data_IF_052836598374
#
_entry.id   IF_052836598374
#
_cell.length_a   1.000
_cell.length_b   1.000
_cell.length_c   1.000
_cell.angle_alpha   90.00
_cell.angle_beta   90.00
_cell.angle_gamma   90.00
#
_symmetry.space_group_name_H-M   'P 1'
#
loop_
_entity.id
_entity.type
_entity.pdbx_description
1 polymer ?
#
# COMPACT_ATOMS: atom_id res chain seq x y z
N UNK A 1 -12.55 -0.17 8.90
CA UNK A 1 -12.12 1.08 8.92
C UNK A 1 -11.36 1.82 10.28
N UNK A 2 -10.15 2.14 9.74
CA UNK A 2 -9.00 2.96 10.37
C UNK A 2 -9.36 4.36 11.42
N UNK A 3 -9.28 4.40 12.88
CA UNK A 3 -9.70 5.46 13.47
C UNK A 3 -9.17 6.67 12.88
N UNK A 4 -9.59 7.81 12.93
CA UNK A 4 -9.22 9.34 11.81
C UNK A 4 -8.47 9.98 13.19
N UNK A 5 -8.47 9.45 14.34
CA UNK A 5 -7.87 10.31 15.37
C UNK A 5 -5.80 9.15 15.20
N UNK A 6 -5.02 10.75 15.46
CA UNK A 6 -3.59 10.45 15.68
C UNK A 6 -3.60 8.97 16.61
N UNK A 7 -2.51 7.96 16.14
CA UNK A 7 -2.66 6.81 16.95
C UNK A 7 -1.08 6.96 16.85
N UNK A 8 -1.03 6.34 18.57
CA UNK A 8 0.25 6.08 18.97
C UNK A 8 1.01 5.24 19.86
N UNK A 9 1.92 4.49 20.21
CA UNK A 9 2.48 3.34 20.70
C UNK A 9 3.30 4.23 21.55
N UNK A 10 3.30 3.75 23.21
CA UNK A 10 4.52 4.14 24.35
C UNK A 10 4.71 5.66 23.81
N UNK A 11 4.18 6.43 23.71
CA UNK A 11 4.15 8.08 23.27
C UNK A 11 5.42 8.06 22.21
N UNK A 12 5.25 7.13 20.89
CA UNK A 12 5.92 7.44 19.70
C UNK A 12 4.51 7.32 19.04
N UNK A 13 4.88 8.83 17.80
CA UNK A 13 3.55 8.62 17.21
C UNK A 13 3.21 8.28 15.83
N UNK A 14 2.44 7.28 15.58
CA UNK A 14 2.34 6.33 14.46
C UNK A 14 2.25 7.04 12.65
N UNK A 15 3.22 6.69 12.31
CA UNK A 15 3.38 7.53 10.55
C UNK A 15 2.35 7.13 9.71
N UNK A 16 2.25 5.58 9.78
CA UNK A 16 2.27 5.05 8.44
C UNK A 16 1.82 3.50 8.61
N UNK A 17 0.65 3.33 7.96
CA UNK A 17 0.09 1.83 8.28
C UNK A 17 0.53 0.97 6.93
N UNK A 18 1.23 -0.36 6.61
CA UNK A 18 1.55 -1.00 5.65
C UNK A 18 0.83 -2.16 6.00
N UNK A 19 -0.17 -2.43 5.37
CA UNK A 19 -1.21 -3.59 5.44
C UNK A 19 -0.40 -4.96 4.75
N UNK A 20 -0.40 -5.98 5.48
CA UNK A 20 -0.14 -7.28 5.04
C UNK A 20 -1.05 -8.27 4.85
N UNK A 21 -1.63 -8.43 3.95
CA UNK A 21 -2.48 -9.56 3.42
C UNK A 21 -1.70 -10.90 3.28
N UNK A 22 -2.01 -12.08 3.86
CA UNK A 22 -2.13 -13.53 3.63
C UNK A 22 -1.62 -13.78 2.07
N UNK A 23 -0.71 -14.18 1.72
CA UNK A 23 -0.38 -14.55 0.55
C UNK A 23 -1.35 -16.08 0.24
N UNK A 24 -2.52 -16.17 0.25
CA UNK A 24 -3.28 -17.70 -0.31
C UNK A 24 -2.15 -18.93 -1.05
N UNK A 25 -2.75 -20.18 -0.93
CA UNK A 25 -2.39 -21.13 -1.37
C UNK A 25 -2.26 -20.65 -3.01
N UNK A 26 -1.69 -20.90 -3.84
CA UNK A 26 -1.92 -20.56 -5.54
C UNK A 26 -1.99 -19.37 -5.90
N UNK A 27 -1.49 -18.77 -4.96
CA UNK A 27 -1.33 -16.84 -5.39
C UNK A 27 -0.69 -16.37 -5.65
N UNK A 28 -0.02 -15.71 -6.64
CA UNK A 28 1.31 -15.72 -6.60
C UNK A 28 1.62 -13.86 -5.91
N UNK A 29 0.55 -13.17 -6.03
CA UNK A 29 0.57 -11.85 -5.11
C UNK A 29 -0.38 -11.79 -4.36
N UNK A 30 -0.46 -10.92 -2.57
CA UNK A 30 -1.54 -10.29 -2.57
C UNK A 30 -1.47 -8.92 -2.22
N UNK A 31 -2.38 -8.06 -2.97
CA UNK A 31 -2.69 -6.64 -2.56
C UNK A 31 -3.37 -6.22 -1.48
N UNK A 32 -2.97 -5.09 -0.65
CA UNK A 32 -4.24 -4.63 0.56
C UNK A 32 -4.01 -3.13 0.56
N UNK A 33 -4.85 -2.55 0.90
CA UNK A 33 -4.90 -1.06 1.09
C UNK A 33 -5.32 -0.78 1.96
N UNK A 34 -5.04 0.03 3.03
CA UNK A 34 -5.13 1.05 3.88
C UNK A 34 -5.05 2.44 4.15
N UNK A 35 -5.78 3.13 5.27
CA UNK A 35 -6.08 4.62 4.77
C UNK A 35 -5.82 4.84 6.39
N UNK A 36 -4.12 6.00 6.41
CA UNK A 36 -3.91 6.84 7.65
C UNK A 36 -3.53 8.21 7.53
N UNK A 37 -3.97 8.89 8.56
CA UNK A 37 -3.77 10.52 7.76
C UNK A 37 -3.73 10.91 6.87
N UNK A 38 -4.90 10.72 6.22
CA UNK A 38 -5.40 11.45 5.10
C UNK A 38 -4.40 10.79 3.74
N UNK A 39 -3.43 9.77 4.07
CA UNK A 39 -2.50 9.28 2.94
C UNK A 39 -3.40 7.91 2.77
N UNK A 40 -3.18 6.93 1.35
CA UNK A 40 -3.23 5.37 1.12
C UNK A 40 -2.23 4.87 1.39
N UNK A 41 -1.92 3.86 1.74
CA UNK A 41 -0.61 3.06 2.04
C UNK A 41 -0.92 1.32 1.86
N UNK A 42 -0.38 1.15 0.47
CA UNK A 42 -0.12 0.03 -0.27
C UNK A 42 0.84 -1.13 -0.02
N UNK A 43 0.10 -2.38 0.74
CA UNK A 43 0.98 -3.44 0.95
C UNK A 43 1.11 -4.46 -0.33
N UNK A 44 2.41 -5.02 -0.72
CA UNK A 44 2.59 -5.83 -1.58
C UNK A 44 3.17 -7.29 -0.90
N UNK A 45 2.25 -8.90 -1.00
CA UNK A 45 3.03 -9.72 -0.54
C UNK A 45 2.99 -10.33 -1.62
N UNK A 46 4.63 -11.02 -2.26
CA UNK A 46 4.80 -11.68 -3.10
C UNK A 46 5.77 -13.04 -3.19
N UNK A 47 5.15 -13.77 -3.82
CA UNK A 47 5.73 -14.86 -3.50
C UNK A 47 7.34 -14.40 -4.52
N UNK A 48 8.23 -14.98 -4.16
CA UNK A 48 9.82 -14.08 -4.86
C UNK A 48 10.21 -14.60 -6.07
N UNK A 49 9.64 -16.26 -6.10
CA UNK A 49 9.78 -17.14 -7.44
C UNK A 49 8.79 -16.43 -8.55
N UNK A 50 7.72 -16.17 -8.07
CA UNK A 50 6.75 -16.16 -9.15
C UNK A 50 6.30 -14.65 -9.48
N UNK A 51 7.21 -13.63 -8.90
CA UNK A 51 6.96 -12.55 -9.13
C UNK A 51 8.48 -11.71 -8.02
N UNK A 52 9.83 -12.18 -8.87
CA UNK A 52 10.61 -11.64 -8.72
C UNK A 52 11.34 -10.12 -8.83
N UNK A 53 10.38 -9.83 -9.20
CA UNK A 53 10.23 -8.09 -9.43
C UNK A 53 9.64 -6.80 -8.89
N UNK A 54 8.70 -7.81 -7.95
CA UNK A 54 8.28 -7.22 -6.74
C UNK A 54 8.42 -5.41 -6.58
N UNK A 55 9.66 -5.28 -6.24
CA UNK A 55 9.81 -3.90 -6.46
C UNK A 55 9.35 -3.11 -7.24
N UNK A 56 9.68 -3.72 -8.45
CA UNK A 56 9.17 -2.75 -9.63
C UNK A 56 7.57 -2.76 -9.87
N UNK A 57 6.99 -3.55 -9.48
CA UNK A 57 5.42 -3.56 -9.47
C UNK A 57 5.26 -2.30 -8.46
N UNK A 58 5.93 -2.33 -7.30
CA UNK A 58 5.81 -0.90 -6.10
C UNK A 58 6.59 0.05 -6.50
N UNK A 59 7.42 0.40 -7.54
CA UNK A 59 7.38 1.71 -8.32
C UNK A 59 6.09 1.80 -9.18
N UNK A 60 5.77 1.25 -10.10
CA UNK A 60 4.83 1.47 -11.46
C UNK A 60 3.43 1.36 -10.26
N UNK A 61 2.83 0.92 -9.55
CA UNK A 61 1.80 1.41 -8.52
C UNK A 61 1.66 3.02 -7.96
N UNK A 62 2.97 3.58 -7.84
CA UNK A 62 3.24 5.03 -7.26
C UNK A 62 2.59 5.88 -8.34
N UNK A 63 3.64 5.54 -9.97
CA UNK A 63 3.85 6.11 -10.70
C UNK A 63 2.29 6.40 -11.68
N UNK A 64 1.60 5.25 -11.31
CA UNK A 64 0.44 4.94 -12.09
C UNK A 64 -0.08 6.03 -11.72
N UNK A 65 -0.76 6.07 -10.10
CA UNK A 65 -1.57 6.55 -9.08
C UNK A 65 -1.25 8.32 -9.42
N UNK A 66 0.14 8.33 -9.32
CA UNK A 66 0.42 9.61 -9.38
C UNK A 66 0.22 10.39 -10.67
N UNK A 67 0.09 10.09 -12.22
CA UNK A 67 -0.65 9.98 -13.46
C UNK A 67 -2.40 9.93 -13.12
N UNK A 68 -2.58 9.04 -12.77
CA UNK A 68 -3.98 8.69 -12.51
C UNK A 68 -4.52 10.44 -11.55
N UNK A 69 -3.69 10.64 -10.92
CA UNK A 69 -4.40 11.74 -9.99
C UNK A 69 -4.14 13.44 -11.01
N UNK A 70 -3.27 13.22 -12.06
CA UNK A 70 -2.84 14.26 -12.46
C UNK A 70 -3.77 14.45 -13.70
N UNK A 71 -4.19 13.33 -14.00
CA UNK A 71 -5.66 13.32 -14.74
C UNK A 71 -7.04 13.89 -14.56
N UNK A 72 -6.68 13.31 -13.34
CA UNK A 72 -8.56 13.54 -12.69
C UNK A 72 -8.36 14.84 -11.99
N UNK A 73 -7.39 16.04 -11.56
CA UNK A 73 -6.98 17.50 -11.25
C UNK A 73 -7.18 18.31 -12.67
N UNK A 74 -6.75 17.70 -13.57
CA UNK A 74 -6.73 18.37 -15.06
C UNK A 74 -8.11 18.78 -15.56
N UNK A 75 -9.34 17.86 -14.94
CA UNK A 75 -10.54 17.62 -15.60
C UNK A 75 -11.34 18.31 -14.59
#
# INVERSE_FOLDING_TARGET
>A
PLPRSKLSLAGSPLREIYPMAPLARGQALAVALSTYGGQVHVGLVADGKAVPDADRLAECVKEELAELLAEVLTH
#
